data_IF_367851843178
#
_entry.id   IF_367851843178
#
_cell.length_a   1.000
_cell.length_b   1.000
_cell.length_c   1.000
_cell.angle_alpha   90.00
_cell.angle_beta   90.00
_cell.angle_gamma   90.00
#
_symmetry.space_group_name_H-M   'P 1'
#
loop_
_entity.id
_entity.type
_entity.pdbx_description
1 polymer ?
#
# COMPACT_ATOMS: atom_id res chain seq x y z
N UNK A 1 14.79 -2.03 17.90
CA UNK A 1 14.99 -3.42 18.09
C UNK A 1 15.81 -3.95 16.56
N UNK A 2 16.67 -4.26 17.63
CA UNK A 2 18.02 -5.23 15.62
C UNK A 2 17.28 -6.45 15.41
N UNK A 3 17.04 -6.49 14.46
CA UNK A 3 17.24 -8.15 14.00
C UNK A 3 17.37 -9.57 14.68
N UNK A 4 16.24 -10.24 15.27
CA UNK A 4 16.40 -11.01 16.31
C UNK A 4 16.43 -11.71 17.60
N UNK A 5 15.82 -10.71 18.04
CA UNK A 5 15.46 -10.08 19.56
C UNK A 5 14.14 -10.19 19.62
N UNK A 6 13.74 -11.28 20.33
CA UNK A 6 12.25 -11.47 20.71
C UNK A 6 11.94 -11.18 22.40
N UNK A 7 11.09 -10.64 22.01
CA UNK A 7 10.30 -9.82 23.83
C UNK A 7 9.26 -10.42 23.78
N UNK A 8 9.39 -10.73 24.94
CA UNK A 8 8.09 -12.05 25.72
C UNK A 8 7.53 -11.11 26.72
N UNK A 9 5.92 -10.86 26.86
CA UNK A 9 5.50 -9.79 28.21
C UNK A 9 4.99 -10.69 29.06
N UNK A 10 5.60 -10.62 30.28
CA UNK A 10 4.50 -10.78 31.60
C UNK A 10 3.75 -10.31 32.19
N UNK A 11 2.46 -11.09 32.38
CA UNK A 11 1.46 -10.14 32.63
C UNK A 11 1.01 -10.42 33.90
N UNK A 12 1.60 -9.23 35.23
CA UNK A 12 1.47 -9.65 36.43
C UNK A 12 0.10 -9.13 37.16
N UNK A 13 -0.64 -9.97 38.32
CA UNK A 13 -1.85 -9.76 38.83
C UNK A 13 -1.97 -8.38 39.56
N UNK A 14 -2.66 -7.28 39.24
CA UNK A 14 -2.72 -5.90 40.24
C UNK A 14 -2.04 -6.26 40.93
N UNK A 15 -0.90 -4.93 41.28
CA UNK A 15 0.02 -4.74 42.92
C UNK A 15 0.47 -5.74 42.97
N UNK A 16 1.24 -6.81 41.99
CA UNK A 16 2.12 -7.18 42.27
C UNK A 16 3.55 -6.52 41.64
N UNK A 17 4.80 -7.16 42.42
CA UNK A 17 6.18 -6.77 41.09
C UNK A 17 6.76 -8.31 41.15
N UNK A 18 7.33 -8.51 40.67
CA UNK A 18 8.23 -9.80 40.28
C UNK A 18 8.98 -10.41 41.55
N UNK A 19 9.31 -9.54 42.41
CA UNK A 19 9.69 -10.13 43.74
C UNK A 19 8.63 -10.07 44.90
N UNK A 20 7.79 -9.61 44.72
CA UNK A 20 6.42 -10.08 45.98
C UNK A 20 5.73 -11.39 45.23
N UNK A 21 5.73 -11.64 44.11
CA UNK A 21 5.24 -12.38 43.61
C UNK A 21 5.94 -13.78 43.02
N UNK A 22 7.56 -13.99 43.20
CA UNK A 22 8.44 -15.16 43.91
C UNK A 22 8.40 -15.23 44.91
N UNK A 23 7.70 -14.62 46.32
CA UNK A 23 8.01 -14.84 47.40
C UNK A 23 6.64 -15.30 47.81
N UNK A 24 5.98 -15.16 47.18
CA UNK A 24 4.10 -15.56 47.37
C UNK A 24 4.19 -17.03 46.88
N UNK A 25 4.78 -17.51 45.44
CA UNK A 25 4.15 -18.19 45.38
C UNK A 25 5.87 -19.62 45.05
N UNK A 26 6.70 -18.91 45.23
CA UNK A 26 8.18 -19.22 44.83
C UNK A 26 8.40 -19.11 43.84
N UNK A 27 10.12 -19.70 43.40
CA UNK A 27 10.50 -19.70 42.21
C UNK A 27 9.81 -20.58 41.06
N UNK A 28 9.98 -22.07 41.27
CA UNK A 28 9.68 -22.65 40.74
C UNK A 28 7.71 -22.38 39.71
N UNK A 29 6.88 -21.68 40.30
CA UNK A 29 5.53 -21.13 39.56
C UNK A 29 6.16 -20.03 39.10
N UNK A 30 6.88 -18.84 39.61
CA UNK A 30 7.26 -17.87 38.78
C UNK A 30 7.76 -18.02 36.75
N UNK A 31 8.97 -19.31 37.12
CA UNK A 31 9.52 -19.46 35.99
C UNK A 31 8.28 -20.47 34.75
N UNK A 32 7.36 -21.04 35.55
CA UNK A 32 6.28 -21.46 34.88
C UNK A 32 5.52 -20.36 33.99
N UNK A 33 5.26 -19.44 34.75
CA UNK A 33 4.37 -17.47 34.57
C UNK A 33 5.81 -17.53 33.38
N UNK A 34 6.69 -17.20 33.56
CA UNK A 34 7.99 -16.57 32.21
C UNK A 34 7.63 -17.67 31.08
N UNK A 35 7.48 -19.13 31.45
CA UNK A 35 7.43 -19.76 30.44
C UNK A 35 6.17 -19.61 29.51
N UNK A 36 5.21 -18.97 30.54
CA UNK A 36 3.82 -18.91 29.46
C UNK A 36 3.40 -17.23 29.16
N UNK A 37 4.61 -16.44 29.39
CA UNK A 37 4.59 -15.21 29.19
C UNK A 37 3.99 -14.96 27.09
N UNK A 38 3.26 -13.86 27.13
CA UNK A 38 3.04 -13.52 25.81
C UNK A 38 4.02 -12.95 25.08
N UNK A 39 4.04 -13.44 23.58
CA UNK A 39 4.74 -12.53 22.31
C UNK A 39 4.50 -11.12 22.58
N UNK A 40 5.32 -10.17 21.60
CA UNK A 40 4.87 -9.06 21.63
C UNK A 40 3.56 -8.71 20.73
N UNK A 41 3.39 -9.97 19.60
CA UNK A 41 2.72 -9.55 18.79
C UNK A 41 1.26 -10.11 19.44
N UNK A 42 0.88 -10.95 20.01
CA UNK A 42 -0.07 -11.58 21.51
C UNK A 42 -0.65 -10.42 22.09
N UNK A 43 0.70 -9.92 22.80
CA UNK A 43 0.33 -8.64 24.30
C UNK A 43 0.18 -7.55 23.87
N UNK A 44 0.43 -6.89 22.03
CA UNK A 44 -0.09 -5.91 21.18
C UNK A 44 -1.35 -6.21 21.20
N UNK A 45 -2.00 -7.85 20.75
CA UNK A 45 -3.22 -7.76 20.06
C UNK A 45 -4.32 -7.43 21.10
N UNK A 46 -3.93 -8.37 22.20
CA UNK A 46 -4.81 -8.45 23.46
C UNK A 46 -4.94 -7.68 23.86
N UNK A 47 -4.13 -5.87 24.35
CA UNK A 47 -4.10 -4.83 24.82
C UNK A 47 -5.13 -3.88 24.23
N UNK A 48 -4.65 -3.85 22.32
CA UNK A 48 -5.73 -2.88 21.78
C UNK A 48 -7.31 -3.36 21.38
N UNK A 49 -6.97 -4.58 21.84
CA UNK A 49 -8.68 -5.34 21.28
C UNK A 49 -9.26 -4.89 22.84
N UNK A 50 -8.95 -5.38 23.72
CA UNK A 50 -9.73 -5.46 25.01
C UNK A 50 -10.20 -4.20 25.33
N UNK A 51 -9.83 -2.75 24.33
CA UNK A 51 -10.64 -1.65 24.87
C UNK A 51 -12.24 -1.17 23.31
N UNK A 52 -11.85 -1.83 22.19
CA UNK A 52 -12.58 -1.71 21.46
C UNK A 52 -13.61 -3.04 20.59
N UNK A 53 -14.45 -2.33 20.21
CA UNK A 53 -15.43 -3.82 19.73
C UNK A 53 -15.31 -4.00 17.87
N UNK A 54 -14.57 -4.92 17.71
CA UNK A 54 -14.12 -5.12 16.24
C UNK A 54 -15.25 -5.44 15.31
N UNK A 55 -16.48 -5.66 15.87
CA UNK A 55 -18.05 -6.18 15.09
C UNK A 55 -18.38 -5.04 14.70
N UNK A 56 -18.11 -3.42 15.27
CA UNK A 56 -18.53 -2.44 14.34
C UNK A 56 -17.94 -1.41 13.32
N UNK A 57 -18.18 -0.97 12.63
CA UNK A 57 -16.94 -0.53 11.43
C UNK A 57 -16.54 0.60 12.24
N UNK A 58 -16.90 1.69 13.22
CA UNK A 58 -16.28 2.30 13.80
C UNK A 58 -15.23 2.21 14.56
N UNK A 59 -15.37 0.70 15.90
CA UNK A 59 -14.18 0.32 16.25
C UNK A 59 -13.23 -0.52 15.23
N UNK A 60 -13.33 -1.23 14.42
CA UNK A 60 -12.70 -1.41 13.05
C UNK A 60 -11.57 -0.28 12.69
N UNK A 61 -12.58 1.07 12.31
CA UNK A 61 -11.82 2.73 12.53
C UNK A 61 -10.75 2.80 13.38
N UNK A 62 -11.52 2.81 14.78
CA UNK A 62 -10.79 3.52 16.01
C UNK A 62 -8.85 2.43 16.15
N UNK A 63 -9.57 0.75 16.19
CA UNK A 63 -8.29 -0.08 15.94
C UNK A 63 -7.09 0.40 14.96
N UNK A 64 -7.72 0.34 13.85
CA UNK A 64 -6.63 0.72 12.53
C UNK A 64 -5.89 1.90 13.36
N UNK A 65 -6.72 3.54 13.61
CA UNK A 65 -5.89 4.25 13.61
C UNK A 65 -5.13 4.75 15.23
N UNK A 66 -5.16 3.54 15.98
CA UNK A 66 -4.06 3.27 17.06
C UNK A 66 -2.95 2.64 16.47
N UNK A 67 -3.33 1.31 16.27
CA UNK A 67 -2.59 0.51 15.73
C UNK A 67 -1.33 0.49 14.87
N UNK A 68 -1.64 1.08 14.15
CA UNK A 68 -0.98 1.57 12.44
C UNK A 68 0.43 2.15 13.26
N UNK A 69 0.14 3.39 13.68
CA UNK A 69 1.39 4.36 13.91
C UNK A 69 2.17 3.52 15.21
N UNK A 70 1.41 2.92 16.09
CA UNK A 70 2.55 1.75 16.78
C UNK A 70 3.70 1.18 15.69
N UNK A 71 2.70 0.16 15.13
CA UNK A 71 3.46 -0.19 14.00
C UNK A 71 4.25 -0.34 13.00
N UNK A 72 4.47 1.27 13.22
CA UNK A 72 5.46 2.09 12.07
C UNK A 72 6.45 2.56 12.99
N UNK A 73 6.20 2.63 14.11
CA UNK A 73 7.63 2.92 15.07
C UNK A 73 8.47 1.76 14.97
N UNK A 74 8.15 0.29 14.76
CA UNK A 74 9.02 -0.83 14.75
C UNK A 74 9.62 -0.74 13.68
N UNK A 75 11.02 -1.16 14.28
CA UNK A 75 11.95 -0.46 12.97
C UNK A 75 12.52 -2.09 12.02
N UNK A 76 11.68 -3.09 12.66
CA UNK A 76 11.95 -4.24 11.37
C UNK A 76 10.63 -4.32 10.40
N UNK A 77 10.52 -4.19 9.22
CA UNK A 77 10.08 -3.97 8.27
C UNK A 77 9.38 -5.41 8.25
N UNK A 78 9.85 -6.45 7.91
CA UNK A 78 9.01 -8.04 7.84
C UNK A 78 8.03 -7.94 8.70
N UNK A 79 8.64 -8.02 10.08
CA UNK A 79 7.61 -7.94 10.95
C UNK A 79 6.37 -6.76 11.41
N UNK A 80 6.32 -5.76 10.61
CA UNK A 80 5.61 -4.51 10.55
C UNK A 80 4.21 -5.42 8.94
N UNK A 81 5.21 -5.72 8.35
CA UNK A 81 4.14 -6.14 7.01
C UNK A 81 2.99 -7.59 7.75
N UNK A 82 3.63 -8.59 8.47
CA UNK A 82 3.06 -9.85 9.06
C UNK A 82 2.17 -9.31 10.44
N UNK A 83 2.48 -8.36 10.85
CA UNK A 83 1.08 -7.52 12.35
C UNK A 83 0.16 -6.92 11.03
N UNK A 84 0.38 -5.88 10.38
CA UNK A 84 -0.06 -5.47 9.18
C UNK A 84 -1.33 -6.39 8.28
N UNK A 85 -0.30 -7.85 8.44
CA UNK A 85 -1.34 -8.83 7.32
C UNK A 85 -2.41 -9.10 8.33
N UNK A 86 -2.36 -9.61 9.54
CA UNK A 86 -2.59 -10.07 10.78
C UNK A 86 -3.96 -9.26 11.57
N UNK A 87 -3.73 -7.77 10.98
CA UNK A 87 -4.50 -7.21 11.58
C UNK A 87 -5.89 -6.88 10.37
N UNK A 88 -5.81 -7.14 9.14
CA UNK A 88 -6.30 -7.07 8.03
C UNK A 88 -7.83 -8.58 7.98
N UNK A 89 -6.66 -9.33 8.55
CA UNK A 89 -7.66 -10.84 8.94
C UNK A 89 -8.01 -10.84 9.76
N UNK A 90 -7.69 -9.81 11.06
CA UNK A 90 -8.65 -9.99 12.43
C UNK A 90 -9.89 -8.61 11.93
N UNK A 91 -9.74 -8.26 11.48
CA UNK A 91 -10.76 -7.26 10.56
C UNK A 91 -11.78 -7.15 9.62
N UNK A 92 -11.12 -8.30 8.91
CA UNK A 92 -12.07 -8.88 8.06
C UNK A 92 -11.88 -7.73 6.59
N UNK A 93 -10.89 -7.35 6.41
CA UNK A 93 -10.24 -6.42 5.17
C UNK A 93 -9.15 -7.09 4.97
N UNK A 94 -9.34 -7.63 3.65
CA UNK A 94 -8.13 -8.81 2.83
C UNK A 94 -6.99 -8.32 2.76
N UNK A 95 -6.83 -6.77 2.45
CA UNK A 95 -5.79 -6.00 1.84
C UNK A 95 -5.17 -4.72 2.65
N UNK A 96 -3.57 -5.59 2.84
CA UNK A 96 -2.37 -4.69 3.27
C UNK A 96 -2.52 -3.30 2.72
N UNK A 97 -2.59 -3.27 1.19
CA UNK A 97 -2.75 -2.42 0.29
C UNK A 97 -3.96 -1.15 0.70
N UNK A 98 -5.13 -1.53 1.11
CA UNK A 98 -6.63 -0.93 1.46
C UNK A 98 -5.53 -0.42 2.83
N UNK A 99 -5.32 -1.04 3.78
CA UNK A 99 -5.36 -0.28 4.86
C UNK A 99 -4.05 0.48 4.87
N UNK A 100 -2.67 0.74 3.93
CA UNK A 100 -1.85 1.36 3.63
C UNK A 100 -1.97 2.77 3.18
N UNK A 101 -2.90 2.47 2.39
CA UNK A 101 -3.70 3.76 1.25
C UNK A 101 -4.43 4.88 2.60
N UNK A 102 -5.39 3.99 3.28
CA UNK A 102 -6.17 4.40 4.19
C UNK A 102 -5.58 5.41 5.00
N UNK A 103 -3.97 5.14 5.38
CA UNK A 103 -3.22 5.56 6.08
C UNK A 103 -2.43 7.15 6.04
N UNK A 104 -1.94 6.78 4.79
CA UNK A 104 -1.38 7.82 3.94
C UNK A 104 -2.06 8.54 3.93
N UNK A 105 -3.31 8.85 3.63
CA UNK A 105 -4.46 9.95 3.47
C UNK A 105 -4.66 10.59 4.79
N UNK A 106 -4.99 9.73 6.07
CA UNK A 106 -4.45 10.65 7.36
C UNK A 106 -3.59 11.32 7.68
N UNK A 107 -2.21 10.43 7.94
CA UNK A 107 -0.70 11.32 7.88
C UNK A 107 -0.76 12.95 7.09
N UNK A 108 -1.54 12.24 5.85
CA UNK A 108 -1.17 14.32 5.40
C UNK A 108 -1.55 15.03 5.81
N UNK A 109 -3.12 14.94 6.95
CA UNK A 109 -3.62 15.99 7.81
C UNK A 109 -2.47 16.66 9.31
N UNK A 110 -1.83 15.64 9.95
CA UNK A 110 -1.23 16.05 11.11
C UNK A 110 0.49 16.25 10.59
N UNK A 111 0.98 16.17 10.20
CA UNK A 111 2.24 16.56 9.85
C UNK A 111 2.15 17.91 8.83
N UNK A 112 1.48 18.76 8.87
CA UNK A 112 1.37 19.87 8.10
C UNK A 112 2.48 20.96 8.02
N UNK A 113 3.23 20.67 9.13
CA UNK A 113 3.79 21.95 9.59
C UNK A 113 5.43 21.98 9.24
N UNK A 114 5.85 21.29 8.92
CA UNK A 114 7.54 21.43 8.20
C UNK A 114 7.87 20.84 7.21
N UNK A 115 6.98 20.63 6.09
CA UNK A 115 8.14 20.01 5.08
C UNK A 115 6.48 20.16 3.82
N UNK A 116 6.18 21.59 3.41
CA UNK A 116 4.90 21.79 2.47
C UNK A 116 4.89 21.34 1.35
N UNK A 117 6.24 21.03 0.72
CA UNK A 117 6.34 21.04 -0.93
C UNK A 117 6.29 19.34 -1.13
N UNK A 118 7.03 18.60 -0.49
CA UNK A 118 6.72 17.44 -1.09
C UNK A 118 5.57 16.60 -0.76
N UNK A 119 4.84 16.86 -0.12
CA UNK A 119 3.47 16.34 0.52
C UNK A 119 2.03 16.66 0.01
N UNK A 120 1.92 18.07 -0.41
CA UNK A 120 1.17 18.21 -1.59
C UNK A 120 0.95 17.72 -2.89
N UNK A 121 1.80 16.62 -3.46
CA UNK A 121 1.16 15.63 -4.43
C UNK A 121 0.39 14.89 -3.99
N UNK A 122 -1.11 15.04 -4.45
CA UNK A 122 -2.30 13.76 -4.74
C UNK A 122 -1.44 12.32 -5.25
N UNK A 123 -1.68 11.58 -4.46
CA UNK A 123 -0.66 10.14 -4.74
C UNK A 123 -1.89 9.45 -5.38
N UNK A 124 -1.82 9.92 -6.76
CA UNK A 124 -2.85 9.31 -7.72
C UNK A 124 -2.13 8.04 -8.74
N UNK A 125 -2.43 7.26 -8.69
CA UNK A 125 -1.90 5.79 -9.47
C UNK A 125 -0.98 6.11 -10.42
N UNK A 126 -1.54 6.79 -11.09
CA UNK A 126 -0.50 7.53 -12.30
C UNK A 126 1.15 8.37 -11.78
N UNK A 127 0.81 9.10 -10.36
CA UNK A 127 2.04 9.48 -10.10
C UNK A 127 3.17 8.88 -9.09
N UNK A 128 2.70 7.75 -8.84
CA UNK A 128 3.29 6.70 -8.12
C UNK A 128 3.88 6.12 -9.11
N UNK A 129 2.88 5.69 -9.99
CA UNK A 129 3.98 4.40 -11.40
C UNK A 129 4.79 5.30 -11.71
N UNK A 130 4.76 7.19 -12.23
CA UNK A 130 5.97 7.86 -12.56
C UNK A 130 6.68 7.99 -11.72
N UNK A 131 6.90 7.97 -10.70
CA UNK A 131 7.69 8.50 -9.72
C UNK A 131 8.26 6.71 -9.15
N UNK A 132 8.28 5.91 -9.17
CA UNK A 132 9.08 4.20 -9.00
C UNK A 132 9.37 3.70 -10.45
N UNK A 133 9.16 4.49 -11.89
CA UNK A 133 9.65 4.26 -12.93
C UNK A 133 10.60 4.99 -13.15
N UNK A 134 10.79 6.68 -12.59
CA UNK A 134 12.09 7.16 -12.80
C UNK A 134 12.80 7.05 -11.84
N UNK A 135 12.70 6.60 -10.55
CA UNK A 135 13.60 6.15 -9.40
C UNK A 135 13.90 4.52 -10.18
N UNK A 136 13.58 4.23 -10.86
CA UNK A 136 13.82 2.43 -11.22
C UNK A 136 13.42 2.24 -12.59
N UNK A 137 14.26 3.00 -13.32
CA UNK A 137 13.38 2.26 -15.18
C UNK A 137 13.67 1.04 -15.52
N UNK A 138 14.21 0.42 -14.95
CA UNK A 138 14.38 -1.21 -15.10
C UNK A 138 12.76 -1.83 -14.69
N UNK A 139 12.27 -1.37 -14.10
CA UNK A 139 10.78 -2.05 -14.17
C UNK A 139 10.27 -1.94 -15.10
N UNK A 140 10.48 -1.26 -16.02
CA UNK A 140 9.75 -1.21 -17.20
C UNK A 140 9.84 -2.74 -17.60
N UNK A 141 11.02 -3.54 -17.97
CA UNK A 141 11.12 -4.54 -18.13
C UNK A 141 10.20 -6.10 -18.27
N UNK A 142 9.41 -5.49 -16.76
CA UNK A 142 8.67 -6.34 -16.26
C UNK A 142 7.38 -6.50 -16.81
N UNK A 143 6.50 -5.28 -17.02
CA UNK A 143 5.53 -4.66 -17.82
C UNK A 143 5.21 -5.58 -19.32
N UNK A 144 4.21 -6.27 -19.37
CA UNK A 144 3.90 -6.60 -20.85
C UNK A 144 3.59 -5.57 -21.23
N UNK A 145 3.82 -5.51 -23.13
CA UNK A 145 3.55 -4.32 -23.87
C UNK A 145 2.14 -3.53 -24.29
N UNK A 146 1.82 -2.80 -23.07
CA UNK A 146 0.52 -2.18 -22.82
C UNK A 146 0.09 -0.86 -23.99
N UNK A 147 -0.90 -2.20 -24.68
CA UNK A 147 -1.48 -1.79 -25.88
C UNK A 147 -3.18 -0.93 -25.74
N UNK A 148 -3.33 -1.15 -24.38
CA UNK A 148 -4.50 -1.02 -23.87
C UNK A 148 -5.16 0.76 -23.44
N UNK A 149 -3.81 1.80 -23.47
CA UNK A 149 -3.87 2.76 -22.47
C UNK A 149 -4.18 4.08 -23.69
N UNK A 150 -4.07 3.69 -25.09
CA UNK A 150 -4.29 4.97 -26.36
C UNK A 150 -5.25 5.31 -26.00
N UNK A 151 -6.58 5.51 -25.54
CA UNK A 151 -7.48 5.61 -25.69
C UNK A 151 -8.60 6.24 -24.06
N UNK A 152 -7.76 6.44 -22.95
CA UNK A 152 -7.84 7.06 -21.99
C UNK A 152 -7.88 8.50 -21.14
N UNK A 153 -8.72 8.76 -20.78
CA UNK A 153 -8.72 10.60 -20.64
C UNK A 153 -8.27 10.98 -18.88
N UNK A 154 -7.38 9.79 -18.82
CA UNK A 154 -6.52 10.34 -17.29
C UNK A 154 -5.81 10.91 -17.62
N UNK A 155 -5.60 12.38 -16.51
CA UNK A 155 -4.34 12.93 -16.16
C UNK A 155 -3.45 12.52 -15.83
N UNK A 156 -2.54 12.90 -17.08
CA UNK A 156 -0.64 12.55 -16.44
C UNK A 156 -0.37 11.39 -17.14
N UNK A 157 -1.59 10.49 -18.17
CA UNK A 157 -1.08 8.86 -18.43
C UNK A 157 -0.95 8.71 -19.44
N UNK A 158 -0.57 10.17 -20.13
CA UNK A 158 0.09 10.21 -21.87
C UNK A 158 1.74 10.99 -21.62
N UNK A 159 1.58 11.26 -20.92
CA UNK A 159 3.34 11.44 -19.74
C UNK A 159 3.95 10.06 -19.46
N UNK A 160 3.39 8.96 -18.87
CA UNK A 160 3.53 7.86 -18.12
C UNK A 160 3.66 6.66 -19.28
N UNK A 161 3.09 6.91 -20.41
CA UNK A 161 3.60 6.34 -21.81
C UNK A 161 4.48 6.53 -22.32
N UNK A 162 4.25 7.72 -22.23
CA UNK A 162 5.73 8.02 -22.71
C UNK A 162 7.00 8.20 -22.07
N UNK A 163 7.14 8.02 -20.93
CA UNK A 163 8.15 8.15 -20.03
C UNK A 163 8.32 6.19 -20.23
N UNK A 164 7.54 5.21 -20.53
CA UNK A 164 7.48 3.84 -20.50
C UNK A 164 8.09 3.58 -22.08
N UNK A 165 8.22 4.61 -22.87
CA UNK A 165 8.50 4.22 -24.25
C UNK A 165 9.94 4.92 -24.30
N UNK A 166 10.94 5.87 -23.33
CA UNK A 166 11.94 5.85 -23.40
C UNK A 166 12.55 4.60 -22.72
N UNK A 167 12.27 4.66 -21.40
CA UNK A 167 12.69 3.41 -20.87
C UNK A 167 12.68 2.28 -21.43
N UNK A 168 11.78 2.23 -22.33
CA UNK A 168 11.85 1.08 -23.21
C UNK A 168 13.01 0.63 -24.55
N UNK A 169 13.21 1.91 -25.10
CA UNK A 169 13.89 2.54 -26.38
C UNK A 169 15.23 1.90 -25.88
N UNK A 170 16.16 2.33 -24.85
CA UNK A 170 17.40 2.80 -24.31
C UNK A 170 17.75 2.51 -22.69
N UNK A 171 18.44 1.53 -22.00
CA UNK A 171 18.96 1.30 -21.09
C UNK A 171 19.19 3.16 -20.69
N UNK A 172 18.09 3.55 -19.77
CA UNK A 172 18.02 5.13 -19.18
C UNK A 172 18.25 4.69 -17.80
N UNK A 173 19.13 6.17 -17.22
CA UNK A 173 19.04 5.98 -15.14
C UNK A 173 18.09 7.07 -14.85
N UNK A 174 17.87 7.56 -13.92
CA UNK A 174 17.04 8.05 -13.00
C UNK A 174 17.76 9.83 -13.61
N UNK A 175 18.86 9.99 -13.56
CA UNK A 175 19.45 11.28 -13.70
C UNK A 175 19.62 11.50 -15.48
N UNK A 176 19.70 10.56 -16.01
CA UNK A 176 19.35 10.99 -17.81
C UNK A 176 18.06 11.06 -17.99
N UNK A 177 16.75 10.21 -17.37
CA UNK A 177 15.10 11.03 -17.58
C UNK A 177 15.27 12.40 -17.10
N UNK A 178 16.11 12.82 -15.85
CA UNK A 178 15.78 14.36 -15.51
C UNK A 178 16.13 14.91 -16.42
N UNK A 179 17.27 15.05 -17.00
CA UNK A 179 18.31 15.95 -17.97
C UNK A 179 17.55 15.75 -19.49
N UNK A 180 17.21 14.70 -19.53
CA UNK A 180 16.15 14.85 -21.02
C UNK A 180 15.05 15.96 -20.86
N UNK A 181 14.06 16.49 -19.75
CA UNK A 181 13.43 17.14 -19.24
C UNK A 181 13.82 17.99 -18.87
N UNK A 182 15.07 18.85 -18.73
CA UNK A 182 15.82 19.91 -18.39
C UNK A 182 15.19 21.06 -19.45
N UNK A 183 14.90 22.56 -18.95
CA UNK A 183 14.19 23.50 -19.38
C UNK A 183 12.92 23.19 -19.85
N UNK A 184 11.96 22.15 -19.65
CA UNK A 184 10.59 21.90 -19.78
C UNK A 184 9.71 22.07 -18.66
N UNK A 185 8.41 22.28 -18.64
CA UNK A 185 7.51 22.23 -17.44
C UNK A 185 7.45 20.95 -16.41
N UNK A 186 8.00 19.93 -17.17
CA UNK A 186 7.47 18.61 -16.25
C UNK A 186 9.00 18.49 -15.45
N UNK A 187 10.57 19.51 -15.27
CA UNK A 187 11.49 19.57 -14.38
C UNK A 187 11.35 19.17 -13.28
N UNK A 188 11.14 19.91 -12.62
CA UNK A 188 10.52 20.52 -11.05
C UNK A 188 9.12 19.70 -10.82
N UNK A 189 8.19 19.24 -11.43
CA UNK A 189 7.50 17.96 -10.90
C UNK A 189 8.26 16.87 -10.71
N UNK A 190 9.34 16.09 -11.85
CA UNK A 190 9.94 15.20 -11.86
C UNK A 190 10.69 15.01 -10.70
N UNK A 191 11.71 16.00 -10.65
CA UNK A 191 12.58 16.04 -9.17
C UNK A 191 12.38 15.72 -8.21
N UNK A 192 11.03 16.52 -7.75
CA UNK A 192 10.04 16.05 -6.66
C UNK A 192 10.08 14.17 -7.12
N UNK A 193 9.39 13.51 -7.78
CA UNK A 193 8.87 12.13 -7.75
C UNK A 193 10.07 11.24 -7.73
N UNK A 194 11.21 12.09 -8.20
CA UNK A 194 12.86 11.24 -7.94
C UNK A 194 12.83 11.05 -6.77
N UNK A 195 12.67 12.19 -5.82
CA UNK A 195 13.32 12.24 -4.34
C UNK A 195 12.08 11.33 -3.36
N UNK A 196 10.41 11.85 -3.75
CA UNK A 196 10.21 10.86 -3.06
C UNK A 196 10.05 9.75 -2.71
N UNK A 197 9.83 9.82 -1.44
CA UNK A 197 9.68 8.59 -0.64
C UNK A 197 8.41 7.97 -0.39
N UNK A 198 8.31 6.78 -1.48
CA UNK A 198 7.04 6.17 -1.62
C UNK A 198 6.47 5.01 -0.47
N UNK A 199 7.32 5.01 0.41
CA UNK A 199 7.26 4.00 1.67
C UNK A 199 6.82 2.47 1.24
N UNK A 200 7.90 2.18 0.52
CA UNK A 200 8.02 0.90 -0.27
C UNK A 200 8.87 0.08 -0.30
N UNK A 201 8.97 -1.31 0.03
CA UNK A 201 10.39 -1.73 0.41
C UNK A 201 11.08 -1.84 -0.88
N UNK A 202 12.44 -1.98 -1.03
CA UNK A 202 13.29 -2.48 -2.13
C UNK A 202 12.88 -3.79 -2.99
N UNK A 203 12.12 -5.07 -2.20
CA UNK A 203 12.28 -6.30 -2.19
C UNK A 203 10.41 -6.37 -2.86
N UNK A 204 9.83 -5.55 -2.49
CA UNK A 204 8.27 -5.55 -3.12
C UNK A 204 7.92 -4.40 -4.08
N UNK A 205 8.88 -3.52 -4.38
CA UNK A 205 8.52 -2.53 -5.50
C UNK A 205 8.65 -3.34 -6.89
N UNK A 206 8.87 -4.25 -7.30
CA UNK A 206 8.10 -5.18 -8.08
C UNK A 206 6.86 -5.14 -8.47
N UNK A 207 6.48 -5.94 -7.40
CA UNK A 207 5.42 -6.65 -7.36
C UNK A 207 4.40 -5.49 -6.98
N UNK A 208 4.60 -4.01 -6.62
CA UNK A 208 3.99 -3.18 -5.83
C UNK A 208 3.78 -2.41 -7.66
N UNK A 209 4.32 -2.40 -8.30
CA UNK A 209 4.31 -1.64 -9.37
C UNK A 209 3.69 -2.50 -10.45
N UNK A 210 3.56 -3.86 -10.35
CA UNK A 210 2.70 -4.41 -11.00
C UNK A 210 1.59 -4.24 -10.46
N UNK A 211 1.20 -4.32 -9.23
CA UNK A 211 -0.15 -3.85 -8.55
C UNK A 211 -0.86 -2.70 -8.87
N UNK A 212 0.03 -1.14 -9.54
CA UNK A 212 -0.28 -0.57 -9.46
C UNK A 212 -0.45 -0.24 -11.23
N UNK A 213 -0.16 -0.53 -11.67
CA UNK A 213 -0.40 -1.14 -13.57
C UNK A 213 -1.81 -1.93 -13.31
N UNK A 214 -2.18 -3.26 -12.62
CA UNK A 214 -2.91 -3.77 -12.56
C UNK A 214 -4.54 -2.96 -11.97
N UNK A 215 -4.04 -2.02 -11.05
CA UNK A 215 -4.90 -1.57 -10.85
C UNK A 215 -5.45 0.38 -11.86
N UNK A 216 -4.49 0.72 -12.46
CA UNK A 216 -4.83 1.65 -13.67
C UNK A 216 -5.37 0.69 -14.79
N UNK A 217 -4.80 -0.33 -15.07
CA UNK A 217 -6.07 -1.26 -16.29
C UNK A 217 -7.34 -1.68 -16.04
N UNK A 218 -7.33 -1.42 -14.70
CA UNK A 218 -8.71 -2.27 -14.14
C UNK A 218 -9.80 -0.31 -14.43
N UNK A 219 -9.21 0.44 -13.83
CA UNK A 219 -9.75 1.54 -13.67
C UNK A 219 -10.36 1.87 -14.95
N UNK A 220 -9.29 2.13 -16.11
CA UNK A 220 -9.53 2.26 -17.28
C UNK A 220 -10.85 1.51 -17.76
N UNK A 221 -10.45 -0.10 -17.84
CA UNK A 221 -11.61 -1.05 -18.13
C UNK A 221 -13.12 -0.86 -17.80
N UNK A 222 -12.94 -0.59 -16.27
CA UNK A 222 -14.27 -0.03 -15.48
C UNK A 222 -14.88 1.66 -15.75
N UNK A 223 -14.08 2.00 -16.42
CA UNK A 223 -14.20 3.41 -17.12
C UNK A 223 -15.09 3.43 -18.58
N UNK A 224 -14.42 2.19 -19.42
CA UNK A 224 -15.04 2.01 -20.86
C UNK A 224 -16.23 0.98 -20.86
N UNK A 225 -16.11 0.59 -19.40
CA UNK A 225 -17.19 -0.50 -19.34
C UNK A 225 -18.56 0.19 -19.09
N UNK A 226 -18.18 1.17 -17.42
CA UNK A 226 -19.54 2.23 -17.41
C UNK A 226 -20.40 2.91 -18.67
N UNK A 227 -18.97 3.58 -19.67
CA UNK A 227 -19.41 4.40 -20.89
C UNK A 227 -20.09 3.39 -21.80
N UNK A 228 -20.10 2.03 -21.65
CA UNK A 228 -20.74 1.11 -22.73
C UNK A 228 -21.92 0.91 -22.44
N UNK A 229 -22.22 0.72 -20.88
CA UNK A 229 -23.65 0.39 -20.00
C UNK A 229 -24.18 1.49 -20.33
N UNK A 230 -24.13 2.69 -19.88
CA UNK A 230 -24.40 3.89 -20.72
C UNK A 230 -25.11 4.57 -21.91
N UNK A 231 -24.33 3.95 -22.93
CA UNK A 231 -24.90 3.76 -24.51
C UNK A 231 -25.94 3.39 -24.46
N UNK A 232 -25.46 1.88 -23.39
CA UNK A 232 -26.88 0.39 -24.15
C UNK A 232 -27.97 1.07 -23.55
N UNK A 233 -28.08 2.04 -22.49
CA UNK A 233 -29.24 2.20 -21.63
C UNK A 233 -29.84 3.18 -22.47
N UNK A 234 -29.18 4.17 -23.14
CA UNK A 234 -29.94 5.31 -23.66
C UNK A 234 -30.24 5.04 -25.28
N UNK A 235 -29.58 4.35 -25.96
CA UNK A 235 -29.74 4.03 -27.56
C UNK A 235 -29.68 2.44 -27.81
N UNK A 236 -29.23 1.72 -26.94
CA UNK A 236 -28.35 0.58 -27.40
C UNK A 236 -27.06 0.21 -28.14
N UNK A 237 -26.75 -0.87 -27.97
CA UNK A 237 -25.41 -1.24 -28.22
C UNK A 237 -25.49 -1.95 -29.56
N UNK A 238 -24.52 -1.78 -30.92
CA UNK A 238 -24.29 -2.46 -32.04
C UNK A 238 -23.77 -3.53 -31.56
N UNK A 239 -23.76 -4.40 -32.89
CA UNK A 239 -22.94 -5.71 -32.48
C UNK A 239 -21.25 -5.98 -32.69
N UNK A 240 -20.56 -4.33 -32.61
CA UNK A 240 -19.39 -4.29 -32.39
C UNK A 240 -19.36 -3.93 -30.82
N UNK A 241 -19.93 -3.19 -30.19
CA UNK A 241 -19.88 -2.57 -28.95
C UNK A 241 -20.28 -3.85 -28.50
N UNK A 242 -21.00 -4.36 -28.37
CA UNK A 242 -21.75 -5.65 -27.61
C UNK A 242 -20.32 -7.22 -27.16
N UNK A 243 -19.75 -7.15 -28.37
CA UNK A 243 -18.30 -7.72 -28.72
C UNK A 243 -17.15 -7.00 -27.79
N UNK A 244 -16.78 -6.02 -27.46
CA UNK A 244 -16.22 -5.17 -27.01
C UNK A 244 -16.87 -5.11 -25.90
N UNK A 245 -17.99 -5.03 -24.95
CA UNK A 245 -18.30 -5.32 -23.87
C UNK A 245 -18.01 -6.55 -23.25
N UNK A 246 -18.09 -7.45 -23.82
CA UNK A 246 -18.21 -9.03 -23.89
C UNK A 246 -16.33 -9.39 -23.04
N UNK A 247 -15.54 -8.85 -24.23
CA UNK A 247 -13.76 -8.82 -24.14
C UNK A 247 -13.67 -7.86 -23.08
N UNK A 248 -14.11 -6.45 -22.31
CA UNK A 248 -14.20 -6.26 -21.09
C UNK A 248 -14.36 -6.77 -20.08
N UNK A 249 -15.32 -7.16 -20.57
CA UNK A 249 -16.11 -8.45 -19.21
C UNK A 249 -14.86 -9.54 -18.59
N UNK A 250 -14.79 -10.23 -19.65
CA UNK A 250 -13.53 -10.89 -19.74
C UNK A 250 -12.48 -11.05 -19.63
N UNK A 251 -11.85 -9.29 -19.78
CA UNK A 251 -10.20 -8.91 -19.05
C UNK A 251 -10.66 -8.67 -17.67
N UNK A 252 -11.63 -8.25 -17.25
CA UNK A 252 -11.63 -7.32 -15.69
C UNK A 252 -11.62 -8.86 -15.13
N UNK A 253 -12.33 -9.68 -15.27
CA UNK A 253 -12.28 -10.91 -14.53
C UNK A 253 -11.03 -11.69 -14.59
N UNK A 254 -10.19 -11.31 -15.71
CA UNK A 254 -9.00 -12.47 -15.59
C UNK A 254 -7.92 -11.32 -14.79
N UNK A 255 -7.94 -10.21 -14.66
CA UNK A 255 -6.75 -8.90 -14.13
C UNK A 255 -7.35 -8.79 -12.52
N UNK A 256 -8.76 -9.37 -12.03
CA UNK A 256 -8.98 -9.53 -10.87
C UNK A 256 -8.48 -10.84 -9.89
N UNK A 257 -8.64 -11.87 -10.88
CA UNK A 257 -7.81 -13.00 -10.34
C UNK A 257 -6.04 -12.95 -9.55
N UNK A 258 -5.40 -12.03 -10.38
CA UNK A 258 -4.22 -11.54 -10.08
C UNK A 258 -4.09 -10.51 -8.94
N UNK A 259 -4.66 -10.40 -8.68
CA UNK A 259 -4.97 -9.62 -7.00
C UNK A 259 -4.81 -10.86 -6.12
#
# INVERSE_FOLDING_TARGET
MVHGKQINFLLLPDGEDPDSLIKKEGKILFEKHINNSLSFSDFFFKILINKINLKDCEGKTKFINIALPLIYNIPDYIFQVNLIKTIGEKIGILNFFEIHQLIIQKKNVKKLLKNSYLNNFKKTTVRMLISLLIQKPKLIKIIPKLKLFKTSNITGLNFFIELMQICNKKKITTVEILEQYRGTKFKKPLEILAIWNHMVPEKEIEKFFIHLINKLKMNIIEERQEYLIFLDRKEGLNLKKKKELWSLNKNLVQIRKNF
#
